data_IF_218345660127
#
_entry.id   IF_218345660127
#
_cell.length_a   1.000
_cell.length_b   1.000
_cell.length_c   1.000
_cell.angle_alpha   90.00
_cell.angle_beta   90.00
_cell.angle_gamma   90.00
#
_symmetry.space_group_name_H-M   'P 1'
#
loop_
_entity.id
_entity.type
_entity.pdbx_description
1 polymer ?
#
# COMPACT_ATOMS: atom_id res chain seq x y z
N UNK A 1 10.80 3.52 -14.31
CA UNK A 1 10.85 1.67 -14.73
C UNK A 1 10.27 2.10 -15.87
N UNK A 2 10.67 0.99 -16.70
CA UNK A 2 10.49 1.06 -18.04
C UNK A 2 8.69 0.01 -18.55
N UNK A 3 8.35 -0.62 -17.09
CA UNK A 3 7.23 -1.07 -16.98
C UNK A 3 6.72 -0.77 -15.43
N UNK A 4 5.35 -0.57 -15.19
CA UNK A 4 4.75 -0.34 -14.51
C UNK A 4 3.41 -1.53 -13.89
N UNK A 5 3.32 -2.09 -13.61
CA UNK A 5 2.45 -3.35 -12.69
C UNK A 5 1.53 -2.16 -12.10
N UNK A 6 -0.25 -2.25 -12.06
CA UNK A 6 -0.92 -1.52 -11.06
C UNK A 6 -2.14 -2.56 -10.84
N UNK A 7 -2.55 -2.98 -9.58
CA UNK A 7 -3.63 -3.58 -9.41
C UNK A 7 -4.35 -3.11 -7.79
N UNK A 8 -4.35 -4.05 -7.14
CA UNK A 8 -5.35 -3.64 -5.74
C UNK A 8 -6.34 -2.34 -6.00
N UNK A 9 -5.72 -1.20 -5.37
CA UNK A 9 -6.54 -0.27 -5.39
C UNK A 9 -7.11 0.35 -6.64
N UNK A 10 -6.46 0.22 -7.85
CA UNK A 10 -7.09 0.61 -9.38
C UNK A 10 -8.50 0.17 -9.53
N UNK A 11 -9.10 -0.75 -8.86
CA UNK A 11 -10.51 -1.17 -9.27
C UNK A 11 -11.41 -0.99 -8.13
N UNK A 12 -10.53 -0.26 -7.11
CA UNK A 12 -11.78 -0.03 -5.17
C UNK A 12 -12.42 -1.51 -4.84
N UNK A 13 -11.63 -2.44 -5.23
CA UNK A 13 -12.44 -4.01 -4.84
C UNK A 13 -12.99 -4.68 -6.41
N UNK A 14 -12.70 -4.34 -7.47
CA UNK A 14 -13.17 -4.40 -8.47
C UNK A 14 -12.92 -5.18 -9.09
N UNK A 15 -12.34 -6.23 -9.68
CA UNK A 15 -11.14 -6.73 -10.89
C UNK A 15 -10.63 -6.07 -11.94
N UNK A 16 -9.55 -5.14 -11.63
CA UNK A 16 -8.77 -4.53 -12.78
C UNK A 16 -7.28 -4.32 -12.09
N UNK A 17 -6.53 -4.72 -13.40
CA UNK A 17 -5.05 -4.30 -13.07
C UNK A 17 -5.05 -3.88 -14.61
N UNK A 18 -3.60 -3.36 -14.60
CA UNK A 18 -3.26 -2.55 -15.75
C UNK A 18 -1.71 -2.59 -15.89
N UNK A 19 -0.91 -2.74 -16.55
CA UNK A 19 0.69 -2.56 -16.70
C UNK A 19 0.59 -1.67 -18.40
N UNK A 20 1.41 -0.25 -17.41
CA UNK A 20 1.83 1.08 -18.27
C UNK A 20 3.21 0.27 -18.60
N UNK A 21 3.98 0.87 -20.10
CA UNK A 21 4.93 0.53 -20.35
C UNK A 21 5.60 1.87 -21.25
N UNK A 22 6.68 1.82 -21.73
CA UNK A 22 7.26 2.55 -22.57
C UNK A 22 6.67 2.71 -24.01
N UNK A 23 6.34 2.97 -25.48
CA UNK A 23 6.43 2.73 -26.37
C UNK A 23 7.40 1.31 -27.03
N UNK A 24 8.50 1.90 -26.87
CA UNK A 24 9.24 0.56 -27.06
C UNK A 24 9.21 -0.35 -26.68
N UNK A 25 8.95 -1.05 -24.97
CA UNK A 25 8.70 -2.14 -24.72
C UNK A 25 7.08 -2.57 -25.73
N UNK A 26 6.20 -1.54 -25.72
CA UNK A 26 4.94 -1.90 -26.69
C UNK A 26 5.25 -2.38 -27.56
N UNK A 27 6.06 -1.79 -28.37
CA UNK A 27 6.17 -2.47 -29.73
C UNK A 27 6.80 -3.87 -30.54
N UNK A 28 7.93 -3.58 -29.07
CA UNK A 28 8.50 -5.07 -29.18
C UNK A 28 7.71 -6.28 -28.17
N UNK A 29 6.69 -5.83 -27.78
CA UNK A 29 5.53 -7.44 -27.44
C UNK A 29 4.66 -7.31 -28.90
N UNK A 30 4.22 -6.00 -29.69
CA UNK A 30 3.56 -6.62 -30.37
C UNK A 30 4.61 -6.88 -31.79
N UNK A 31 4.79 -8.52 -31.63
CA UNK A 31 5.65 -8.63 -32.58
C UNK A 31 4.58 -9.67 -33.50
N UNK A 32 3.63 -9.37 -33.61
CA UNK A 32 2.77 -10.23 -34.75
C UNK A 32 1.92 -11.64 -33.84
N UNK A 33 2.07 -11.81 -33.00
CA UNK A 33 1.20 -12.70 -31.87
C UNK A 33 0.47 -11.58 -31.43
N UNK A 34 -1.39 -11.87 -31.14
CA UNK A 34 -2.24 -11.26 -30.84
C UNK A 34 -2.11 -11.66 -29.29
N UNK A 35 -2.00 -10.81 -28.63
CA UNK A 35 -2.23 -10.47 -27.06
C UNK A 35 -3.70 -10.05 -27.02
N UNK A 36 -4.50 -11.13 -26.08
CA UNK A 36 -5.62 -10.86 -26.49
C UNK A 36 -6.36 -11.11 -24.44
N UNK A 37 -7.20 -10.49 -23.54
CA UNK A 37 -7.80 -10.47 -22.81
C UNK A 37 -9.05 -10.57 -22.87
N UNK A 38 -10.24 -12.10 -22.59
CA UNK A 38 -11.30 -11.67 -22.43
C UNK A 38 -12.38 -10.32 -21.76
N UNK A 39 -11.91 -10.45 -20.15
CA UNK A 39 -12.35 -9.50 -19.68
C UNK A 39 -11.85 -7.97 -19.64
N UNK A 40 -10.05 -7.76 -20.13
CA UNK A 40 -9.45 -6.85 -20.14
C UNK A 40 -10.29 -5.49 -20.85
N UNK A 41 -9.45 -4.64 -20.11
CA UNK A 41 -10.62 -2.73 -20.70
C UNK A 41 -12.10 -3.10 -20.92
N UNK A 42 -13.16 -3.92 -20.13
CA UNK A 42 -14.10 -3.66 -20.64
C UNK A 42 -14.93 -2.29 -19.95
N UNK A 43 -15.86 -2.35 -20.62
CA UNK A 43 -16.58 -0.66 -20.17
C UNK A 43 -16.77 -0.65 -18.87
N UNK A 44 -17.17 -1.45 -17.94
CA UNK A 44 -17.47 -1.56 -16.43
C UNK A 44 -16.38 -1.22 -15.93
N UNK A 45 -15.30 -2.17 -16.17
CA UNK A 45 -13.62 -1.95 -15.85
C UNK A 45 -13.19 -0.47 -16.02
N UNK A 46 -13.33 0.04 -16.76
CA UNK A 46 -13.07 1.04 -17.69
C UNK A 46 -13.36 2.37 -16.67
N UNK A 47 -14.54 2.73 -16.31
CA UNK A 47 -15.96 3.51 -15.61
C UNK A 47 -15.63 3.35 -14.20
N UNK A 48 -15.25 2.35 -13.70
CA UNK A 48 -14.61 2.22 -12.24
C UNK A 48 -13.57 2.70 -11.96
N UNK A 49 -12.42 2.18 -12.86
CA UNK A 49 -11.39 2.64 -12.80
C UNK A 49 -10.75 4.31 -12.77
N UNK A 50 -11.99 4.67 -13.93
CA UNK A 50 -11.42 6.08 -13.75
C UNK A 50 -12.22 7.35 -13.04
N UNK A 51 -13.14 6.35 -12.44
CA UNK A 51 -13.68 6.86 -10.90
C UNK A 51 -12.59 7.31 -10.04
N UNK A 52 -12.64 6.24 -9.82
CA UNK A 52 -11.19 5.59 -8.40
C UNK A 52 -10.10 6.95 -9.02
N UNK A 53 -9.46 7.05 -9.90
CA UNK A 53 -8.73 8.12 -10.37
C UNK A 53 -8.98 9.29 -10.43
N UNK A 54 -10.18 9.74 -10.35
CA UNK A 54 -11.09 11.20 -10.50
C UNK A 54 -10.84 11.18 -8.85
N UNK A 55 -11.47 10.42 -7.85
CA UNK A 55 -11.99 10.92 -6.86
C UNK A 55 -10.18 10.93 -6.11
N UNK A 56 -9.34 10.04 -6.31
CA UNK A 56 -7.94 10.51 -5.60
C UNK A 56 -7.17 11.93 -5.70
N UNK A 57 -7.71 12.50 -7.12
CA UNK A 57 -7.45 13.88 -7.89
C UNK A 57 -7.97 14.81 -7.09
N UNK A 58 -9.61 14.76 -7.46
CA UNK A 58 -11.01 15.13 -6.51
C UNK A 58 -10.65 16.15 -5.31
N UNK A 59 -10.52 14.78 -4.41
CA UNK A 59 -10.31 14.94 -2.76
C UNK A 59 -8.85 15.19 -2.26
N UNK A 60 -7.83 15.24 -3.30
CA UNK A 60 -6.40 15.16 -2.98
C UNK A 60 -5.92 14.28 -2.10
N UNK A 61 -6.08 12.84 -2.26
CA UNK A 61 -6.20 11.95 -0.96
C UNK A 61 -4.65 11.90 -1.08
N UNK A 62 -4.10 12.18 -2.11
CA UNK A 62 -2.01 11.93 -2.15
C UNK A 62 -1.76 12.98 -1.30
N UNK A 63 -2.13 14.10 -1.23
CA UNK A 63 -2.12 15.11 -0.28
C UNK A 63 -1.98 15.14 1.43
N UNK A 64 -3.59 14.22 1.17
CA UNK A 64 -3.73 13.87 2.40
C UNK A 64 -3.08 12.94 3.42
N UNK A 65 -2.76 12.00 2.40
CA UNK A 65 -1.67 11.18 2.66
C UNK A 65 -0.36 11.20 3.18
N UNK A 66 0.05 12.37 2.87
CA UNK A 66 1.16 12.95 3.06
C UNK A 66 0.94 13.50 4.56
N UNK A 67 0.41 14.58 4.73
CA UNK A 67 -0.02 14.96 5.49
C UNK A 67 -0.38 14.09 6.92
N UNK A 68 -1.57 13.83 7.28
CA UNK A 68 -1.39 12.11 8.03
C UNK A 68 -0.26 11.16 8.44
N UNK A 69 -0.14 10.89 7.32
CA UNK A 69 0.81 10.22 7.18
C UNK A 69 2.35 10.80 8.14
N UNK A 70 2.92 12.34 7.86
CA UNK A 70 3.73 12.40 8.36
C UNK A 70 3.57 12.80 9.82
N UNK A 71 2.48 12.93 10.49
CA UNK A 71 1.87 13.20 11.81
C UNK A 71 1.55 12.26 12.49
N UNK A 72 1.44 11.00 11.72
CA UNK A 72 1.30 9.82 12.31
C UNK A 72 2.57 9.29 12.81
N UNK A 73 3.12 9.14 11.98
CA UNK A 73 4.70 8.61 11.94
C UNK A 73 5.44 9.61 12.74
N UNK A 74 5.33 11.37 13.13
CA UNK A 74 5.91 11.86 14.37
C UNK A 74 5.49 10.99 15.57
N UNK A 75 4.11 11.00 15.46
CA UNK A 75 3.66 10.14 16.77
C UNK A 75 4.00 8.88 17.38
N UNK A 76 4.16 8.02 16.09
CA UNK A 76 5.25 7.01 17.11
C UNK A 76 6.16 6.99 16.85
N UNK A 77 6.98 7.96 16.33
CA UNK A 77 8.67 7.79 17.04
C UNK A 77 8.49 8.69 18.20
N UNK A 78 7.54 9.51 18.70
CA UNK A 78 7.52 9.91 19.88
C UNK A 78 7.15 8.48 21.00
N UNK A 79 6.19 7.96 20.58
CA UNK A 79 5.67 6.43 21.40
C UNK A 79 6.90 5.88 21.72
N UNK A 80 8.03 5.46 20.69
CA UNK A 80 9.64 4.81 20.89
C UNK A 80 10.35 5.49 21.44
N UNK A 81 10.08 6.87 21.42
CA UNK A 81 11.10 6.77 22.90
C UNK A 81 10.69 6.71 24.38
N UNK A 82 9.42 6.60 24.54
CA UNK A 82 8.87 5.97 25.66
C UNK A 82 8.92 4.10 25.70
N UNK A 83 8.70 3.96 24.80
CA UNK A 83 8.85 2.42 25.17
C UNK A 83 9.68 1.78 23.51
N UNK A 84 11.09 1.07 25.01
CA UNK A 84 11.94 0.61 23.84
C UNK A 84 12.03 -0.57 23.26
N UNK A 85 10.63 -1.15 22.88
CA UNK A 85 10.03 -2.37 22.53
C UNK A 85 9.94 -2.19 21.20
N UNK A 86 10.16 -0.96 20.40
CA UNK A 86 9.57 0.11 19.23
C UNK A 86 10.91 0.22 18.77
N UNK A 87 11.41 -0.60 17.97
CA UNK A 87 12.95 -0.22 17.46
C UNK A 87 13.25 0.61 16.40
N UNK A 88 12.06 0.49 15.49
CA UNK A 88 12.40 1.25 14.04
C UNK A 88 10.78 1.67 13.69
N UNK A 89 10.57 3.06 13.05
CA UNK A 89 9.16 3.30 12.92
C UNK A 89 9.23 3.79 11.34
N UNK A 90 8.84 3.16 10.18
CA UNK A 90 9.10 2.98 8.92
C UNK A 90 7.82 3.02 7.96
N UNK A 91 7.86 3.68 6.48
CA UNK A 91 7.20 3.85 5.45
C UNK A 91 7.01 5.51 5.17
N UNK A 92 6.14 5.38 4.17
CA UNK A 92 5.84 6.92 3.69
C UNK A 92 3.95 6.90 3.66
N UNK A 93 4.00 8.13 3.93
CA UNK A 93 1.90 8.27 3.55
C UNK A 93 1.39 7.83 5.16
N UNK A 94 0.53 7.02 4.37
CA UNK A 94 -0.65 6.17 5.23
C UNK A 94 -0.07 4.30 4.67
N UNK A 95 0.95 4.36 4.38
CA UNK A 95 1.68 2.62 4.24
C UNK A 95 2.58 3.26 5.21
N UNK A 96 2.33 2.92 6.46
CA UNK A 96 3.93 3.05 7.58
C UNK A 96 3.86 1.60 8.64
N UNK A 97 4.83 1.66 9.25
CA UNK A 97 5.57 0.08 10.10
C UNK A 97 6.38 0.42 11.41
N UNK A 98 6.23 0.07 12.34
CA UNK A 98 6.92 -0.09 13.26
C UNK A 98 7.70 -1.55 13.51
N UNK A 99 8.57 -1.88 14.33
CA UNK A 99 9.41 -3.14 14.30
C UNK A 99 8.83 -3.33 15.90
N UNK A 100 8.60 -4.39 16.64
CA UNK A 100 9.50 -5.10 18.11
C UNK A 100 10.49 -5.60 18.19
N UNK A 101 11.25 -5.30 19.10
CA UNK A 101 12.44 -5.78 19.00
C UNK A 101 12.67 -5.78 20.92
N UNK A 102 13.59 -6.49 21.19
CA UNK A 102 14.26 -6.83 22.32
C UNK A 102 15.06 -6.08 22.59
N UNK A 103 16.35 -6.16 23.90
CA UNK A 103 17.39 -5.41 24.04
C UNK A 103 18.28 -5.59 22.88
N UNK A 104 18.25 -6.80 22.37
CA UNK A 104 19.74 -7.07 21.72
C UNK A 104 19.62 -6.86 20.44
N UNK A 105 18.22 -6.39 19.58
CA UNK A 105 17.40 -5.57 18.39
C UNK A 105 16.78 -7.13 17.54
N UNK A 106 16.89 -7.95 18.38
CA UNK A 106 15.95 -9.31 17.94
C UNK A 106 14.58 -8.71 17.62
N UNK A 107 14.09 -9.78 16.64
CA UNK A 107 12.78 -9.22 16.14
C UNK A 107 11.52 -10.09 17.45
N UNK A 108 9.87 -9.43 17.79
CA UNK A 108 9.23 -9.64 19.12
C UNK A 108 8.12 -10.12 18.22
N UNK A 109 8.12 -11.12 17.06
CA UNK A 109 7.00 -11.73 16.78
C UNK A 109 5.50 -12.14 17.61
N UNK A 110 5.38 -13.01 18.34
CA UNK A 110 4.51 -13.42 19.79
C UNK A 110 3.72 -11.44 19.90
N UNK A 111 5.17 -10.84 20.18
CA UNK A 111 4.73 -9.26 20.97
C UNK A 111 4.03 -8.50 19.62
N UNK A 112 3.88 -9.03 18.59
CA UNK A 112 3.62 -8.00 17.43
C UNK A 112 2.13 -8.86 17.34
N UNK A 113 2.26 -9.95 17.32
CA UNK A 113 0.56 -10.43 16.90
C UNK A 113 -0.28 -10.43 18.57
N UNK A 114 0.46 -10.34 19.35
CA UNK A 114 -0.20 -10.28 20.74
C UNK A 114 -0.86 -8.57 20.34
N UNK A 115 0.00 -7.30 19.64
CA UNK A 115 -0.58 -6.12 19.60
C UNK A 115 -1.12 -5.79 18.20
N UNK A 116 -1.36 -6.48 17.45
CA UNK A 116 -2.35 -6.57 16.65
C UNK A 116 -3.40 -7.23 17.10
N UNK A 117 -3.56 -8.13 17.43
CA UNK A 117 -5.22 -9.10 17.99
C UNK A 117 -5.59 -8.10 19.09
N UNK A 118 -5.15 -7.70 20.31
CA UNK A 118 -5.42 -6.70 20.99
C UNK A 118 -5.97 -5.80 20.57
N UNK A 119 -5.32 -4.75 19.62
CA UNK A 119 -5.77 -3.63 18.65
C UNK A 119 -7.73 -3.61 18.31
N UNK A 120 -7.69 -5.31 18.10
CA UNK A 120 -9.00 -5.60 17.70
C UNK A 120 -10.19 -4.77 18.82
N UNK A 121 -9.65 -5.43 20.13
CA UNK A 121 -10.32 -5.26 21.39
C UNK A 121 -10.49 -3.84 21.88
N UNK A 122 -9.77 -2.66 20.72
CA UNK A 122 -10.19 -0.95 20.88
C UNK A 122 -10.77 -0.96 19.42
N UNK A 123 -11.28 -1.66 18.70
CA UNK A 123 -11.19 -1.31 17.17
C UNK A 123 -10.66 -1.14 16.20
N UNK A 124 -9.35 -1.19 16.48
CA UNK A 124 -8.67 -0.74 15.88
C UNK A 124 -8.12 -2.19 14.76
N UNK A 125 -8.25 -2.15 13.35
CA UNK A 125 -7.55 -2.88 12.65
C UNK A 125 -6.43 -2.60 12.05
N UNK A 126 -5.67 -3.94 12.43
CA UNK A 126 -4.07 -3.55 11.95
C UNK A 126 -3.51 -5.14 11.39
N UNK A 127 -2.61 -5.48 10.75
CA UNK A 127 -1.86 -6.21 10.29
C UNK A 127 -0.82 -6.88 10.58
N UNK A 128 0.40 -7.72 10.59
CA UNK A 128 1.87 -7.77 10.75
C UNK A 128 2.66 -8.04 9.47
N UNK A 129 3.96 -7.67 9.27
CA UNK A 129 4.17 -8.47 8.32
C UNK A 129 5.66 -8.31 8.14
N UNK A 130 6.09 -9.04 7.97
CA UNK A 130 8.19 -9.56 7.82
C UNK A 130 8.02 -10.90 8.60
N UNK A 131 9.47 -11.51 9.37
CA UNK A 131 9.79 -12.18 9.72
C UNK A 131 9.35 -12.09 11.19
#
# INVERSE_FOLDING_TARGET
>A
PDIVTIGKPLGNGHPLAAVACTRQVADKFANGMEYFNTFGGNPVSCAIGTEVLRTVKREKLQENALKVGEFLKGELKLLAREFPIIGDVRGQGLFLGFELVDRRKEPLGDQADYLANRMKDHGILMSTDGP
#
